data_IF_221090318819
#
_entry.id   IF_221090318819
#
_cell.length_a   1.000
_cell.length_b   1.000
_cell.length_c   1.000
_cell.angle_alpha   90.00
_cell.angle_beta   90.00
_cell.angle_gamma   90.00
#
_symmetry.space_group_name_H-M   'P 1'
#
loop_
_entity.id
_entity.type
_entity.pdbx_description
1 polymer ?
#
# COMPACT_ATOMS: atom_id res chain seq x y z
N UNK A 1 10.71 13.23 -12.01
CA UNK A 1 10.91 14.47 -11.95
C UNK A 1 11.68 15.10 -12.69
N UNK A 2 12.02 16.02 -13.67
CA UNK A 2 13.15 16.95 -14.63
C UNK A 2 14.10 17.79 -13.60
N UNK A 3 15.44 17.34 -13.58
CA UNK A 3 16.37 18.26 -13.00
C UNK A 3 17.18 18.78 -14.25
N UNK A 4 17.51 19.76 -13.64
CA UNK A 4 17.91 20.95 -14.99
C UNK A 4 18.88 20.08 -15.12
N UNK A 5 20.12 19.92 -15.35
CA UNK A 5 21.02 19.17 -15.17
C UNK A 5 21.71 18.28 -13.91
N UNK A 6 22.86 17.40 -14.64
CA UNK A 6 23.41 16.35 -13.50
C UNK A 6 24.20 17.38 -12.47
N UNK A 7 24.83 18.52 -12.63
CA UNK A 7 25.39 19.48 -11.43
C UNK A 7 24.78 20.15 -11.31
N UNK A 8 23.35 20.62 -10.93
CA UNK A 8 22.29 21.21 -11.00
C UNK A 8 21.29 20.74 -10.72
N UNK A 9 20.96 20.21 -9.62
CA UNK A 9 19.93 19.55 -9.06
C UNK A 9 18.38 20.22 -8.23
N UNK A 10 18.30 21.33 -9.21
CA UNK A 10 17.26 21.70 -9.40
C UNK A 10 16.33 21.69 -10.00
N UNK A 11 14.96 21.29 -9.21
CA UNK A 11 13.83 20.11 -10.12
C UNK A 11 13.41 21.59 -11.24
N UNK A 12 12.94 21.47 -12.42
CA UNK A 12 12.16 21.77 -13.27
C UNK A 12 10.96 21.62 -13.94
N UNK A 13 10.75 20.32 -13.83
CA UNK A 13 9.32 19.76 -14.06
C UNK A 13 9.27 18.48 -13.28
N UNK A 14 7.88 18.75 -13.23
CA UNK A 14 7.16 17.62 -12.26
C UNK A 14 6.49 16.51 -13.30
N UNK A 15 6.74 15.30 -13.68
CA UNK A 15 5.86 14.49 -14.56
C UNK A 15 5.26 13.22 -14.15
N UNK A 16 4.23 12.37 -15.00
CA UNK A 16 4.23 11.50 -14.00
C UNK A 16 2.60 11.60 -13.37
N UNK A 17 1.70 12.62 -13.53
CA UNK A 17 0.79 13.27 -12.46
C UNK A 17 -0.59 12.23 -13.09
N UNK A 18 -0.39 10.82 -14.30
CA UNK A 18 -1.90 10.22 -14.28
C UNK A 18 -2.21 9.81 -12.71
N UNK A 19 -1.08 9.92 -12.05
CA UNK A 19 -1.93 9.35 -10.70
C UNK A 19 -2.36 10.22 -9.38
N UNK A 20 -2.60 11.42 -9.93
CA UNK A 20 -3.35 12.87 -9.41
C UNK A 20 -4.62 12.68 -9.22
N UNK A 21 -4.91 12.34 -8.02
CA UNK A 21 -6.06 12.46 -7.71
C UNK A 21 -6.57 13.09 -6.32
N UNK A 22 -7.82 13.91 -6.21
CA UNK A 22 -8.47 14.36 -5.24
C UNK A 22 -8.67 13.04 -3.69
N UNK A 23 -7.87 13.17 -2.96
CA UNK A 23 -7.67 12.58 -2.29
C UNK A 23 -7.93 13.19 -0.61
N UNK A 24 -8.50 12.62 0.17
CA UNK A 24 -8.32 13.45 1.10
C UNK A 24 -7.41 14.13 2.32
N UNK A 25 -7.08 15.04 2.32
CA UNK A 25 -5.68 15.88 2.97
C UNK A 25 -5.01 15.22 4.07
N UNK A 26 -5.62 14.40 4.64
CA UNK A 26 -4.89 13.13 5.42
C UNK A 26 -4.32 12.14 4.82
N UNK A 27 -4.55 11.75 3.66
CA UNK A 27 -3.73 11.07 2.75
C UNK A 27 -2.25 11.63 2.64
N UNK A 28 -2.65 12.68 2.19
CA UNK A 28 -1.32 13.72 1.83
C UNK A 28 -0.36 14.08 3.15
N UNK A 29 -0.98 14.07 4.44
CA UNK A 29 -0.56 14.28 5.69
C UNK A 29 0.07 13.14 6.39
N UNK A 30 -0.06 11.99 5.36
CA UNK A 30 0.81 11.00 5.97
C UNK A 30 2.15 9.95 5.55
N UNK A 31 2.84 9.70 6.03
CA UNK A 31 4.29 9.01 5.67
C UNK A 31 4.17 8.74 4.55
N UNK A 32 4.81 8.92 3.59
CA UNK A 32 4.67 8.47 1.82
C UNK A 32 5.10 6.95 1.87
N UNK A 33 3.91 6.09 1.35
CA UNK A 33 4.94 4.97 1.16
C UNK A 33 6.01 5.13 -0.15
N UNK A 34 6.11 5.91 -1.11
CA UNK A 34 7.06 5.56 -2.22
C UNK A 34 8.64 5.83 -1.49
N UNK A 35 8.65 5.88 -0.38
CA UNK A 35 10.13 6.07 0.16
C UNK A 35 10.31 4.44 0.36
N UNK A 36 9.44 3.64 0.15
CA UNK A 36 9.84 2.05 -0.16
C UNK A 36 11.07 1.62 -0.88
N UNK A 37 10.79 2.76 -2.28
CA UNK A 37 11.28 2.78 -3.46
C UNK A 37 10.59 1.07 -3.86
N UNK A 38 9.56 0.41 -3.70
CA UNK A 38 8.46 -0.13 -4.59
C UNK A 38 7.49 0.05 -4.08
N UNK A 39 6.35 -1.19 -4.26
CA UNK A 39 4.86 -1.16 -4.22
C UNK A 39 4.77 -2.19 -2.79
N UNK A 40 4.25 -1.44 -1.35
CA UNK A 40 4.06 -1.88 -0.41
C UNK A 40 3.07 -3.19 -0.26
N UNK A 41 2.77 -3.63 -1.54
CA UNK A 41 1.88 -5.22 -1.57
C UNK A 41 2.72 -5.71 -2.52
N UNK A 42 4.01 -5.61 -3.11
CA UNK A 42 4.83 -6.70 -3.52
C UNK A 42 5.00 -7.52 -2.66
N UNK A 43 4.74 -8.96 -3.15
CA UNK A 43 5.09 -10.28 -2.19
C UNK A 43 6.14 -10.61 -1.58
N UNK A 44 7.52 -9.57 -1.66
CA UNK A 44 8.83 -9.82 -0.86
C UNK A 44 8.54 -9.23 -0.25
N UNK A 45 7.60 -8.31 0.17
CA UNK A 45 7.30 -7.92 1.55
C UNK A 45 6.14 -8.75 2.68
N UNK A 46 6.20 -9.75 1.84
CA UNK A 46 5.04 -10.67 3.00
C UNK A 46 6.29 -11.02 3.98
N UNK A 47 5.40 -10.67 4.99
CA UNK A 47 5.83 -11.23 6.85
C UNK A 47 5.30 -12.29 6.70
N UNK A 48 6.48 -13.56 6.40
CA UNK A 48 5.41 -15.10 6.54
C UNK A 48 5.67 -15.72 7.55
N UNK A 49 6.43 -15.76 8.18
CA UNK A 49 6.16 -16.01 9.87
C UNK A 49 7.21 -15.56 10.59
N UNK A 50 8.00 -14.51 10.43
CA UNK A 50 9.09 -14.22 11.15
C UNK A 50 9.15 -13.16 12.06
N UNK A 51 9.48 -13.11 13.23
CA UNK A 51 9.30 -11.66 14.26
C UNK A 51 9.73 -10.28 13.84
N UNK A 52 10.57 -10.66 12.51
CA UNK A 52 11.72 -10.17 12.27
C UNK A 52 11.01 -9.16 11.11
N UNK A 53 10.65 -7.61 10.93
CA UNK A 53 10.24 -6.97 9.36
C UNK A 53 11.51 -7.02 8.59
N UNK A 54 11.18 -7.11 7.21
CA UNK A 54 12.22 -7.29 6.01
C UNK A 54 12.89 -6.18 6.45
N UNK A 55 14.20 -6.25 5.73
CA UNK A 55 15.67 -5.02 6.32
C UNK A 55 14.88 -4.01 5.47
N UNK A 56 14.27 -3.99 4.38
CA UNK A 56 13.87 -3.13 3.34
C UNK A 56 12.63 -2.12 4.87
N UNK A 57 12.32 -2.50 5.66
CA UNK A 57 11.54 -1.71 6.58
C UNK A 57 12.89 -0.78 7.30
N UNK A 58 14.00 -1.41 7.62
CA UNK A 58 14.57 0.09 8.31
C UNK A 58 15.23 0.88 7.34
N UNK A 59 14.94 0.53 6.07
CA UNK A 59 15.57 1.52 5.23
C UNK A 59 14.77 2.60 4.71
N UNK A 60 12.97 1.70 5.11
CA UNK A 60 11.86 2.81 4.37
C UNK A 60 11.93 4.14 6.04
N UNK A 61 12.28 3.62 7.02
CA UNK A 61 12.55 4.39 8.22
C UNK A 61 13.54 6.00 8.40
N UNK A 62 14.58 5.31 7.72
CA UNK A 62 15.52 6.24 7.48
C UNK A 62 15.09 7.16 6.62
N UNK A 63 14.81 6.69 5.35
CA UNK A 63 14.49 7.79 4.35
C UNK A 63 13.27 8.46 4.50
N UNK A 64 12.13 8.07 5.79
CA UNK A 64 10.98 8.95 6.63
C UNK A 64 11.79 9.77 7.32
N UNK A 65 12.72 9.32 8.06
CA UNK A 65 13.22 10.33 9.21
C UNK A 65 14.08 11.76 8.00
N UNK A 66 15.13 11.29 7.03
CA UNK A 66 15.52 12.24 6.29
C UNK A 66 14.10 13.28 5.70
N UNK A 67 13.65 12.48 5.08
CA UNK A 67 12.17 13.59 4.09
C UNK A 67 11.60 14.34 5.53
N UNK A 68 11.19 13.66 6.13
CA UNK A 68 10.48 14.70 7.68
C UNK A 68 11.64 15.79 8.23
N UNK A 69 12.74 15.40 8.24
CA UNK A 69 13.72 16.53 8.84
C UNK A 69 13.61 17.68 7.12
N UNK A 70 13.83 16.86 6.49
CA UNK A 70 13.57 18.33 5.10
C UNK A 70 12.67 18.85 4.99
N UNK A 71 11.40 18.33 5.16
CA UNK A 71 10.15 18.72 5.46
C UNK A 71 10.08 20.10 6.12
N UNK A 72 10.34 19.52 7.54
CA UNK A 72 10.73 20.62 8.48
C UNK A 72 11.04 22.13 7.95
N UNK A 73 12.94 21.61 7.50
CA UNK A 73 13.24 22.58 6.68
C UNK A 73 12.63 23.91 5.69
N UNK A 74 12.29 23.03 4.84
CA UNK A 74 11.20 23.84 4.25
C UNK A 74 9.90 24.55 4.55
N UNK A 75 9.36 23.62 5.36
CA UNK A 75 8.43 24.82 6.24
C UNK A 75 8.63 25.77 7.28
N UNK A 76 10.21 25.86 7.72
CA UNK A 76 10.51 26.91 8.39
C UNK A 76 11.16 28.16 7.23
N UNK A 77 11.29 27.72 6.04
CA UNK A 77 11.22 28.51 5.22
C UNK A 77 9.83 29.50 4.38
N UNK A 78 8.94 29.06 4.38
CA UNK A 78 7.77 29.49 4.06
C UNK A 78 7.79 30.57 4.94
N UNK A 79 6.16 31.36 4.47
CA UNK A 79 6.08 32.59 5.22
C UNK A 79 4.92 32.01 5.89
N UNK A 80 4.63 32.68 7.31
CA UNK A 80 3.58 32.60 8.23
C UNK A 80 2.60 32.07 8.15
N UNK A 81 1.84 32.85 6.97
CA UNK A 81 0.56 32.60 6.18
C UNK A 81 0.23 31.53 5.40
N UNK A 82 1.05 30.57 5.09
CA UNK A 82 1.21 29.11 4.13
C UNK A 82 1.17 28.11 5.56
N UNK A 83 0.99 26.90 4.88
CA UNK A 83 0.28 25.97 5.84
C UNK A 83 1.43 25.04 6.40
N UNK A 84 1.84 25.28 7.23
CA UNK A 84 3.08 24.94 8.31
C UNK A 84 3.33 23.39 8.95
N UNK A 85 1.95 22.66 8.79
CA UNK A 85 1.82 21.60 9.58
C UNK A 85 2.05 20.32 9.33
N UNK A 86 2.33 20.02 7.93
CA UNK A 86 2.75 18.60 7.01
C UNK A 86 4.14 18.14 7.79
N UNK A 87 4.87 18.38 8.36
CA UNK A 87 5.78 17.57 8.87
C UNK A 87 5.19 17.03 10.54
N UNK A 88 4.49 17.42 10.95
CA UNK A 88 3.41 17.03 12.16
C UNK A 88 2.52 16.43 11.89
N UNK A 89 1.95 16.43 10.75
CA UNK A 89 0.94 15.37 10.06
C UNK A 89 1.29 14.44 9.97
N UNK A 90 2.52 14.16 9.40
CA UNK A 90 3.49 12.76 8.92
C UNK A 90 3.83 12.14 10.22
N UNK A 91 4.38 13.09 11.03
CA UNK A 91 4.64 12.35 12.60
C UNK A 91 3.56 11.93 12.95
N UNK A 92 2.75 12.42 13.21
CA UNK A 92 1.41 12.12 13.59
C UNK A 92 0.71 10.72 13.10
N UNK A 93 1.14 10.61 11.78
CA UNK A 93 0.07 9.25 11.23
C UNK A 93 1.91 8.08 11.64
N UNK A 94 2.37 8.29 11.70
CA UNK A 94 3.13 7.57 12.44
C UNK A 94 3.27 7.08 14.23
N UNK A 95 3.08 8.21 14.77
CA UNK A 95 2.55 7.94 15.95
C UNK A 95 1.43 7.21 16.21
N UNK A 96 0.62 7.44 15.25
CA UNK A 96 -0.99 6.99 15.62
C UNK A 96 -1.20 6.05 14.68
N UNK A 97 -0.41 5.48 14.31
CA UNK A 97 0.09 4.15 13.23
C UNK A 97 -1.25 4.24 11.77
N UNK A 98 -1.87 5.17 12.01
CA UNK A 98 -2.54 6.13 10.45
C UNK A 98 -1.78 5.41 9.55
N UNK A 99 -0.62 5.74 9.02
CA UNK A 99 0.52 5.36 8.12
C UNK A 99 -0.43 3.81 7.55
N UNK A 100 -0.19 2.75 8.49
CA UNK A 100 -0.52 1.77 7.72
C UNK A 100 -1.83 1.41 7.00
N UNK A 101 -2.88 2.07 8.11
CA UNK A 101 -4.43 2.88 7.62
C UNK A 101 -4.31 2.97 6.14
N UNK A 102 -3.43 4.55 5.80
CA UNK A 102 -3.05 5.13 4.59
C UNK A 102 -2.39 4.34 3.35
N UNK A 103 -1.59 3.67 4.05
CA UNK A 103 -1.10 2.66 2.47
C UNK A 103 -1.36 1.85 2.27
N UNK A 104 -2.28 0.85 2.88
CA UNK A 104 -4.02 0.01 2.89
C UNK A 104 -4.66 0.09 1.77
N UNK A 105 -5.13 1.76 1.78
CA UNK A 105 -6.11 2.13 1.05
C UNK A 105 -5.53 2.67 -0.45
N UNK A 106 -4.10 3.31 -0.27
CA UNK A 106 -3.43 3.34 -1.35
C UNK A 106 -3.29 2.04 -2.35
N UNK A 107 -3.08 0.93 -1.39
CA UNK A 107 -2.46 -0.61 -2.19
C UNK A 107 -3.92 -0.52 -3.06
N UNK A 108 -5.23 -0.51 -2.41
CA UNK A 108 -6.45 -1.33 -2.85
C UNK A 108 -6.40 -2.41 -2.65
N UNK A 109 -5.60 -3.11 -1.70
CA UNK A 109 -5.81 -4.59 -1.67
C UNK A 109 -5.29 -4.38 -0.05
N UNK A 110 -6.04 -6.02 0.17
CA UNK A 110 -5.63 -6.15 1.83
C UNK A 110 -5.23 -7.49 1.51
N UNK A 111 -4.14 -7.71 1.67
CA UNK A 111 -3.39 -8.62 1.59
C UNK A 111 -2.94 -9.00 2.86
N UNK A 112 -3.58 -10.27 3.67
CA UNK A 112 -3.43 -10.22 5.38
C UNK A 112 -1.78 -10.58 5.86
N UNK A 113 -1.14 -11.21 4.72
CA UNK A 113 0.61 -11.15 5.20
C UNK A 113 1.14 -9.91 4.48
N UNK A 114 0.24 -8.83 3.54
CA UNK A 114 1.01 -7.40 3.36
C UNK A 114 1.98 -6.98 4.46
N UNK A 115 3.33 -6.10 4.33
CA UNK A 115 3.59 -4.99 4.94
C UNK A 115 2.85 -4.38 5.82
N UNK A 116 2.24 -3.39 5.20
CA UNK A 116 1.34 -2.24 5.88
C UNK A 116 0.08 -3.44 6.88
N UNK A 117 -0.16 -3.87 6.47
CA UNK A 117 -1.40 -5.39 7.29
C UNK A 117 -0.44 -5.89 8.37
N UNK A 118 0.32 -5.95 8.25
CA UNK A 118 0.66 -6.60 9.72
C UNK A 118 1.41 -5.62 10.23
N UNK A 119 2.36 -4.63 9.86
CA UNK A 119 2.83 -3.56 10.46
C UNK A 119 1.43 -2.81 11.74
N UNK A 120 0.67 -2.76 11.27
CA UNK A 120 -1.37 -2.23 11.61
C UNK A 120 -1.50 -2.80 12.27
N UNK A 121 -1.36 -4.67 12.16
CA UNK A 121 -1.85 -5.44 13.35
C UNK A 121 -0.76 -5.44 14.66
N UNK A 122 0.59 -4.91 14.39
CA UNK A 122 1.56 -4.95 14.81
C UNK A 122 1.50 -3.37 16.11
N UNK A 123 0.67 -2.79 15.61
CA UNK A 123 0.48 -1.30 15.91
C UNK A 123 -0.56 -1.63 17.05
N UNK A 124 -1.94 -2.04 16.45
CA UNK A 124 -3.21 -2.00 17.40
C UNK A 124 -3.03 -3.09 18.14
N UNK A 125 -1.88 -4.07 18.27
CA UNK A 125 -2.35 -5.22 19.22
C UNK A 125 -2.65 -6.47 18.58
N UNK A 126 -1.84 -7.66 18.56
CA UNK A 126 -2.76 -8.58 18.66
C UNK A 126 -4.08 -9.55 19.45
N UNK A 127 -3.78 -8.68 20.84
CA UNK A 127 -4.67 -9.13 21.20
C UNK A 127 -6.21 -8.48 20.83
N UNK A 128 -6.40 -7.30 20.79
CA UNK A 128 -7.47 -6.35 20.32
C UNK A 128 -7.81 -6.70 18.95
N UNK A 129 -7.18 -7.08 17.57
CA UNK A 129 -6.69 -7.83 16.82
C UNK A 129 -7.79 -8.99 16.52
N UNK A 130 -7.30 -9.94 17.66
CA UNK A 130 -7.96 -11.45 17.28
C UNK A 130 -9.36 -11.27 18.27
N UNK A 131 -9.86 -10.58 19.32
CA UNK A 131 -10.93 -10.30 19.84
C UNK A 131 -11.70 -9.82 18.80
N UNK A 132 -11.34 -8.30 18.13
CA UNK A 132 -12.01 -7.85 16.82
C UNK A 132 -12.41 -8.82 15.75
N UNK A 133 -11.44 -9.82 15.27
CA UNK A 133 -12.39 -10.19 14.07
C UNK A 133 -12.77 -11.85 15.13
N UNK A 134 -12.65 -12.19 15.77
CA UNK A 134 -13.86 -12.85 17.04
C UNK A 134 -15.12 -12.47 16.74
N UNK A 135 -15.30 -11.55 16.95
CA UNK A 135 -16.39 -10.54 17.71
C UNK A 135 -17.23 -10.68 16.18
N UNK A 136 -16.43 -10.56 14.90
CA UNK A 136 -17.39 -10.26 13.76
C UNK A 136 -17.19 -11.25 12.78
N UNK A 137 -16.36 -13.04 13.16
CA UNK A 137 -16.19 -13.95 12.55
C UNK A 137 -17.83 -14.66 13.19
N UNK A 138 -18.15 -14.59 14.46
CA UNK A 138 -19.62 -15.16 15.25
C UNK A 138 -20.65 -14.66 14.40
N UNK A 139 -20.54 -13.42 13.66
CA UNK A 139 -22.21 -12.91 13.14
C UNK A 139 -22.66 -13.84 11.61
N UNK A 140 -23.98 -14.12 12.06
CA UNK A 140 -24.73 -15.00 10.80
C UNK A 140 -24.04 -14.25 9.54
N UNK A 141 -24.16 -12.73 9.24
CA UNK A 141 -24.45 -12.04 8.04
C UNK A 141 -22.35 -12.55 7.49
N UNK A 142 -21.73 -12.03 7.96
CA UNK A 142 -20.18 -12.56 7.75
C UNK A 142 -20.21 -13.86 7.59
N UNK A 143 -20.74 -14.88 8.21
CA UNK A 143 -20.48 -16.13 8.06
C UNK A 143 -21.30 -16.68 6.81
N UNK A 144 -22.31 -16.22 6.32
CA UNK A 144 -23.45 -16.41 5.43
C UNK A 144 -22.27 -16.10 4.11
N UNK A 145 -22.04 -14.86 4.22
CA UNK A 145 -20.76 -14.06 3.12
C UNK A 145 -19.52 -14.76 2.48
N UNK A 146 -19.16 -15.57 3.93
CA UNK A 146 -17.89 -16.33 3.85
C UNK A 146 -18.33 -17.43 2.38
N UNK A 147 -19.18 -18.29 3.04
CA UNK A 147 -19.86 -18.93 2.59
C UNK A 147 -19.94 -19.04 0.97
N UNK A 148 -21.06 -17.75 0.83
CA UNK A 148 -21.44 -17.46 -0.58
C UNK A 148 -19.97 -17.56 -1.55
N UNK A 149 -19.09 -16.58 -0.75
CA UNK A 149 -17.92 -16.52 -1.72
C UNK A 149 -17.10 -17.53 -1.81
N UNK A 150 -17.58 -18.46 -1.02
CA UNK A 150 -16.13 -19.56 -1.00
C UNK A 150 -17.25 -20.60 -2.31
N UNK A 151 -18.27 -20.57 -2.54
CA UNK A 151 -19.61 -21.32 -3.35
C UNK A 151 -19.05 -20.87 -5.27
N UNK A 152 -18.91 -19.20 -5.09
CA UNK A 152 -18.55 -18.32 -6.13
C UNK A 152 -17.02 -18.98 -6.77
N UNK A 153 -16.31 -18.76 -5.46
CA UNK A 153 -14.67 -19.47 -5.94
C UNK A 153 -14.64 -20.69 -6.57
N UNK A 154 -15.24 -22.12 -6.03
CA UNK A 154 -15.14 -23.01 -6.58
C UNK A 154 -15.90 -23.23 -8.03
N UNK A 155 -17.35 -22.55 -8.25
CA UNK A 155 -17.52 -22.23 -9.60
C UNK A 155 -16.88 -21.66 -10.35
N UNK A 156 -16.23 -20.96 -9.83
CA UNK A 156 -14.74 -20.08 -10.63
C UNK A 156 -13.55 -20.70 -11.60
N UNK A 157 -13.03 -21.84 -10.27
CA UNK A 157 -12.09 -22.90 -10.60
C UNK A 157 -12.34 -24.21 -11.12
N UNK A 158 -14.29 -24.18 -10.83
CA UNK A 158 -14.50 -25.55 -11.80
C UNK A 158 -14.59 -25.08 -13.96
N UNK A 159 -15.22 -23.90 -13.51
CA UNK A 159 -15.18 -23.29 -15.32
C UNK A 159 -13.29 -22.84 -15.57
N UNK A 160 -12.62 -22.40 -15.11
CA UNK A 160 -11.44 -22.29 -15.15
C UNK A 160 -11.08 -23.48 -15.57
N UNK A 161 -10.88 -24.56 -14.75
CA UNK A 161 -10.24 -26.09 -15.19
C UNK A 161 -11.37 -26.53 -16.62
N UNK A 162 -12.31 -25.84 -16.82
CA UNK A 162 -13.23 -26.39 -17.88
C UNK A 162 -12.97 -25.80 -19.29
N UNK A 163 -12.55 -24.36 -18.84
CA UNK A 163 -11.93 -23.58 -20.17
C UNK A 163 -10.33 -24.01 -20.37
N UNK A 164 -9.94 -24.79 -19.73
CA UNK A 164 -8.22 -25.77 -19.89
C UNK A 164 -8.24 -26.26 -20.91
N UNK A 165 -9.37 -27.35 -20.98
CA UNK A 165 -9.58 -28.77 -21.71
C UNK A 165 -10.49 -28.38 -22.95
N UNK A 166 -10.91 -26.83 -23.45
CA UNK A 166 -11.36 -26.56 -24.92
C UNK A 166 -10.53 -25.90 -25.48
N UNK A 167 -9.36 -25.07 -25.13
CA UNK A 167 -8.49 -24.35 -25.18
C UNK A 167 -7.15 -24.73 -26.66
N UNK A 168 -7.18 -26.20 -26.87
CA UNK A 168 -5.87 -26.59 -27.26
C UNK A 168 -5.85 -27.18 -28.59
N UNK A 169 -6.86 -26.34 -29.22
CA UNK A 169 -7.27 -27.00 -31.14
C UNK A 169 -8.21 -26.00 -31.81
N UNK A 170 -7.14 -24.61 -31.83
CA UNK A 170 -7.18 -23.85 -33.19
C UNK A 170 -5.60 -23.69 -33.48
N UNK A 171 -5.81 -24.79 -34.41
CA UNK A 171 -4.46 -25.05 -35.37
C UNK A 171 -4.54 -23.60 -36.06
N UNK A 172 -3.31 -22.75 -36.01
CA UNK A 172 -2.92 -21.65 -37.35
C UNK A 172 -2.87 -22.36 -37.98
N UNK A 173 -3.02 -22.09 -39.47
CA UNK A 173 -2.85 -22.32 -40.95
C UNK A 173 -2.04 -21.25 -41.43
N UNK A 174 -0.72 -21.43 -41.44
CA UNK A 174 -0.33 -20.42 -42.57
C UNK A 174 -0.93 -20.33 -43.76
N UNK A 175 -1.57 -19.20 -44.13
CA UNK A 175 -1.68 -18.87 -45.13
C UNK A 175 -0.92 -17.73 -46.00
N UNK A 176 0.82 -17.82 -46.27
CA UNK A 176 1.14 -16.96 -47.39
C UNK A 176 0.92 -17.72 -48.78
N UNK A 177 0.40 -17.16 -49.69
CA UNK A 177 0.34 -17.74 -50.91
C UNK A 177 -0.06 -15.80 -51.77
#
# INVERSE_FOLDING_TARGET
>A
MIMKSDSDLTTVRVVDLEWVYAGPAQLFGSAPWWLLHDRPVNDEWKIENSDHAPVATEHYFDCLRIFNEALVKEEEKRPKSQYKELSEHVKWSETSGAIWVHMLLFSGFFNPLGFPYMKWRQFIGFEWWMKRVSELQIRPEVKDFVCDKLRDLDEYDKGRKGRGTQGLSRSWSDDEG
#
